data_IF_606502307113
#
_entry.id   IF_606502307113
#
_cell.length_a   1.000
_cell.length_b   1.000
_cell.length_c   1.000
_cell.angle_alpha   90.00
_cell.angle_beta   90.00
_cell.angle_gamma   90.00
#
_symmetry.space_group_name_H-M   'P 1'
#
loop_
_entity.id
_entity.type
_entity.pdbx_description
1 polymer ?
#
# COMPACT_ATOMS: atom_id res chain seq x y z
N UNK A 1 -12.80 4.82 -0.83
CA UNK A 1 -12.32 5.07 -1.61
C UNK A 1 -11.52 4.22 -2.88
N UNK A 2 -11.65 4.96 -4.54
CA UNK A 2 -10.56 3.64 -4.98
C UNK A 2 -8.96 3.74 -5.49
N UNK A 3 -9.00 3.09 -5.63
CA UNK A 3 -7.43 2.62 -6.04
C UNK A 3 -6.73 3.95 -6.65
N UNK A 4 -7.26 4.22 -7.86
CA UNK A 4 -6.99 5.05 -8.69
C UNK A 4 -7.04 6.48 -8.13
N UNK A 5 -8.30 6.50 -7.50
CA UNK A 5 -8.32 8.39 -6.40
C UNK A 5 -6.65 8.44 -5.64
N UNK A 6 -6.81 7.44 -4.74
CA UNK A 6 -5.89 7.43 -3.63
C UNK A 6 -4.18 7.63 -4.48
N UNK A 7 -4.58 6.88 -5.31
CA UNK A 7 -3.01 6.82 -5.89
C UNK A 7 -2.31 8.24 -6.54
N UNK A 8 -3.39 8.93 -6.99
CA UNK A 8 -3.60 10.25 -7.31
C UNK A 8 -3.02 11.12 -6.54
N UNK A 9 -3.65 11.38 -4.91
CA UNK A 9 -3.75 11.59 -4.48
C UNK A 9 -2.43 11.72 -3.51
N UNK A 10 -1.90 10.77 -3.63
CA UNK A 10 -0.25 9.48 -3.07
C UNK A 10 0.53 10.27 -3.70
N UNK A 11 0.22 10.67 -5.28
CA UNK A 11 1.26 11.38 -6.26
C UNK A 11 1.77 12.94 -5.79
N UNK A 12 0.22 13.70 -5.69
CA UNK A 12 0.55 15.02 -5.27
C UNK A 12 1.18 15.12 -3.98
N UNK A 13 0.85 14.18 -3.07
CA UNK A 13 1.50 14.67 -1.57
C UNK A 13 2.73 14.23 -1.54
N UNK A 14 3.54 13.30 -2.14
CA UNK A 14 4.92 12.99 -2.47
C UNK A 14 5.24 14.02 -3.54
N UNK A 15 4.74 14.95 -4.41
CA UNK A 15 5.54 16.16 -4.84
C UNK A 15 5.83 16.98 -3.96
N UNK A 16 4.95 17.48 -2.76
CA UNK A 16 5.08 18.20 -2.01
C UNK A 16 6.09 17.51 -0.87
N UNK A 17 6.87 16.65 -1.07
CA UNK A 17 7.94 15.94 0.17
C UNK A 17 7.52 15.39 0.91
N UNK A 18 6.33 15.14 0.93
CA UNK A 18 5.57 14.05 2.59
C UNK A 18 5.41 12.83 1.58
N UNK A 19 6.44 11.45 1.97
CA UNK A 19 6.28 9.82 1.65
C UNK A 19 4.77 9.52 2.05
N UNK A 20 4.44 8.83 0.79
CA UNK A 20 3.69 8.37 0.92
C UNK A 20 3.12 6.62 0.63
N UNK A 21 2.30 5.89 1.08
CA UNK A 21 1.81 4.28 0.53
C UNK A 21 0.99 4.01 0.41
N UNK A 22 0.45 3.56 -0.90
CA UNK A 22 -0.98 3.31 -1.04
C UNK A 22 -0.65 1.82 -0.67
N UNK A 23 -2.15 1.31 -0.19
CA UNK A 23 -2.29 -0.38 -0.12
C UNK A 23 -3.49 -0.34 -1.23
N UNK A 24 -3.02 -1.33 -2.07
CA UNK A 24 -3.54 -1.81 -3.17
C UNK A 24 -3.89 -2.90 -3.05
N UNK A 25 -5.23 -3.18 -3.44
CA UNK A 25 -6.30 -4.11 -3.98
C UNK A 25 -6.54 -4.70 -4.80
N UNK A 26 -7.05 -3.89 -6.12
CA UNK A 26 -6.64 -4.28 -7.40
C UNK A 26 -5.48 -3.73 -8.17
N UNK A 27 -4.56 -5.25 -8.41
CA UNK A 27 -3.54 -4.99 -9.13
C UNK A 27 -3.27 -4.20 -10.65
N UNK A 28 -4.25 -4.78 -11.23
CA UNK A 28 -4.36 -4.30 -12.39
C UNK A 28 -4.36 -2.92 -12.00
N UNK A 29 -5.46 -2.10 -11.81
CA UNK A 29 -5.23 -0.63 -11.14
C UNK A 29 -4.42 0.12 -10.81
N UNK A 30 -3.40 -0.69 -10.09
CA UNK A 30 -2.15 -0.24 -9.21
C UNK A 30 -1.24 -0.46 -10.02
N UNK A 31 -1.26 -1.03 -11.16
CA UNK A 31 -0.46 -1.35 -12.41
C UNK A 31 -0.53 -0.46 -13.32
N UNK A 32 -1.56 0.45 -13.44
CA UNK A 32 -2.34 1.41 -14.63
C UNK A 32 -1.37 2.77 -13.82
N UNK A 33 -2.33 3.03 -12.65
CA UNK A 33 -2.48 4.78 -12.06
C UNK A 33 -0.53 4.54 -11.48
N UNK A 34 0.74 3.87 -11.43
CA UNK A 34 1.58 3.83 -11.34
C UNK A 34 2.07 4.36 -10.08
N UNK A 35 1.29 4.19 -8.58
CA UNK A 35 1.73 5.33 -7.49
C UNK A 35 3.35 4.89 -6.96
N UNK A 36 3.64 6.03 -6.57
CA UNK A 36 4.77 6.13 -6.02
C UNK A 36 5.31 5.00 -5.06
N UNK A 37 4.60 4.69 -4.40
CA UNK A 37 5.10 3.17 -4.09
C UNK A 37 3.77 2.41 -3.36
N UNK A 38 3.28 1.37 -3.02
CA UNK A 38 1.98 0.50 -2.79
C UNK A 38 2.69 -1.06 -2.16
N UNK A 39 1.90 -1.25 -1.06
CA UNK A 39 1.79 -3.01 -0.67
C UNK A 39 0.76 -3.27 -0.86
N UNK A 40 0.90 -4.20 -1.95
CA UNK A 40 -0.21 -5.28 -2.22
C UNK A 40 -1.01 -5.78 -1.62
N UNK A 41 -2.50 -5.75 -1.28
CA UNK A 41 -2.82 -6.49 0.17
C UNK A 41 -3.51 -7.73 -0.36
N UNK A 42 -3.21 -8.85 -0.47
CA UNK A 42 -4.32 -9.99 -0.77
C UNK A 42 -5.54 -10.45 -0.68
N UNK A 43 -6.08 -9.59 0.68
CA UNK A 43 -7.36 -9.13 0.92
C UNK A 43 -8.39 -9.60 -0.26
N UNK A 44 -9.91 -9.53 0.10
CA UNK A 44 -11.16 -9.25 -0.73
C UNK A 44 -10.71 -7.15 -0.84
N UNK A 45 -11.58 -6.99 -2.00
CA UNK A 45 -12.12 -5.21 -2.62
C UNK A 45 -12.90 -5.59 -0.93
N UNK A 46 -12.55 -3.76 -0.46
CA UNK A 46 -13.28 -3.57 0.49
C UNK A 46 -12.71 -4.21 2.02
N UNK A 47 -11.69 -4.72 2.14
CA UNK A 47 -11.03 -5.09 3.25
C UNK A 47 -9.41 -5.60 3.29
N UNK A 48 -9.02 -4.03 2.92
CA UNK A 48 -8.03 -3.78 2.52
C UNK A 48 -6.80 -4.64 3.80
N UNK A 49 -7.06 -4.12 5.13
CA UNK A 49 -6.54 -4.75 6.02
C UNK A 49 -6.52 -5.82 6.94
N UNK A 50 -7.22 -6.81 5.96
CA UNK A 50 -7.87 -8.13 6.86
C UNK A 50 -9.59 -7.79 6.81
N UNK A 51 -9.41 -9.05 8.26
CA UNK A 51 -10.92 -9.53 9.17
C UNK A 51 -11.38 -8.24 10.04
N UNK A 52 -12.37 -8.22 9.86
CA UNK A 52 -12.67 -7.00 11.31
C UNK A 52 -12.68 -7.72 12.12
N UNK A 53 -12.04 -7.00 13.39
CA UNK A 53 -11.83 -7.34 14.77
C UNK A 53 -10.46 -8.05 14.64
N UNK A 54 -9.73 -8.54 13.93
CA UNK A 54 -8.12 -8.89 14.16
C UNK A 54 -7.17 -7.89 13.98
N UNK A 55 -7.33 -6.77 15.28
CA UNK A 55 -6.43 -5.55 15.80
C UNK A 55 -4.80 -5.99 15.42
N UNK A 56 -4.48 -7.63 15.79
CA UNK A 56 -3.32 -7.72 15.24
C UNK A 56 -3.09 -7.97 13.88
N UNK A 57 -3.97 -8.29 13.10
CA UNK A 57 -3.77 -8.99 11.70
C UNK A 57 -3.44 -7.36 10.96
N UNK A 58 -4.32 -6.28 11.41
CA UNK A 58 -4.63 -4.68 10.73
C UNK A 58 -3.21 -4.20 11.03
N UNK A 59 -2.59 -4.18 12.43
CA UNK A 59 -1.53 -4.08 12.55
C UNK A 59 -0.34 -4.23 11.42
N UNK A 60 -0.27 -5.52 11.21
CA UNK A 60 0.73 -5.85 10.57
C UNK A 60 0.64 -5.45 8.86
N UNK A 61 -0.34 -5.62 8.80
CA UNK A 61 -0.62 -4.83 7.24
C UNK A 61 0.15 -3.45 7.73
N UNK A 62 -0.52 -2.75 8.20
CA UNK A 62 0.03 -0.87 8.44
C UNK A 62 1.49 -1.42 9.27
N UNK A 63 2.12 -1.91 9.35
CA UNK A 63 3.38 -1.68 10.17
C UNK A 63 4.26 -2.31 8.17
N UNK A 64 3.81 -3.59 7.89
CA UNK A 64 4.43 -3.80 6.43
C UNK A 64 4.53 -2.44 4.94
N UNK A 65 3.53 -1.79 5.41
CA UNK A 65 2.81 -0.69 4.63
C UNK A 65 4.00 0.56 5.28
N UNK A 66 3.62 1.03 5.93
CA UNK A 66 5.04 2.06 6.79
C UNK A 66 6.66 1.33 6.48
N UNK A 67 6.50 0.18 6.90
CA UNK A 67 8.14 -0.38 6.45
C UNK A 67 8.60 0.24 5.08
N UNK A 68 7.50 0.29 4.14
CA UNK A 68 7.92 0.68 2.36
C UNK A 68 8.65 2.09 2.44
N UNK A 69 8.28 2.72 3.52
CA UNK A 69 8.95 4.06 4.00
C UNK A 69 10.43 4.32 4.03
N UNK A 70 10.88 3.47 4.73
CA UNK A 70 12.34 3.07 5.35
C UNK A 70 13.16 2.55 3.68
N UNK A 71 12.61 2.10 3.20
CA UNK A 71 13.57 1.32 1.89
C UNK A 71 13.64 2.06 0.98
N UNK A 72 15.45 2.45 1.39
CA UNK A 72 15.90 3.18 0.57
C UNK A 72 16.45 2.26 -0.93
N UNK A 73 16.19 1.16 -0.77
CA UNK A 73 16.17 0.50 -2.59
C UNK A 73 15.13 0.35 -3.40
N UNK A 74 14.02 0.88 -2.68
CA UNK A 74 12.73 1.18 -3.77
C UNK A 74 13.06 2.27 -4.55
N UNK A 75 12.82 2.32 -5.89
CA UNK A 75 12.39 3.54 -7.08
C UNK A 75 11.42 3.25 -7.22
N UNK A 76 10.77 4.77 -7.09
CA UNK A 76 8.98 4.70 -7.36
C UNK A 76 9.26 4.56 -9.19
N UNK A 77 7.77 4.12 -9.69
CA UNK A 77 6.86 3.34 -9.16
C UNK A 77 7.28 1.90 -8.31
N UNK A 78 7.02 1.96 -6.48
CA UNK A 78 7.66 0.43 -6.61
C UNK A 78 6.42 0.02 -5.69
N UNK A 79 6.41 -1.38 -6.26
CA UNK A 79 5.43 -2.34 -5.64
C UNK A 79 5.83 -3.54 -5.34
N UNK A 80 5.49 -4.30 -4.10
CA UNK A 80 5.50 -4.59 -2.96
C UNK A 80 4.46 -5.52 -2.65
N UNK A 81 4.40 -7.01 -2.47
CA UNK A 81 3.71 -7.66 -2.17
C UNK A 81 3.56 -7.33 -0.44
N UNK A 82 2.40 -8.15 -0.35
CA UNK A 82 2.21 -8.32 1.01
C UNK A 82 2.24 -9.92 1.81
N UNK A 83 3.68 -10.18 2.92
CA UNK A 83 3.64 -11.82 2.65
C UNK A 83 2.96 -11.04 4.12
N UNK A 84 1.87 -12.18 4.90
CA UNK A 84 1.79 -12.06 6.22
C UNK A 84 3.33 -13.10 6.47
N UNK A 85 3.95 -12.18 7.72
CA UNK A 85 4.83 -12.97 8.30
C UNK A 85 4.43 -13.95 9.19
N UNK A 86 5.11 -15.14 9.31
CA UNK A 86 4.79 -16.01 10.05
C UNK A 86 5.22 -15.67 11.69
N UNK A 87 4.66 -14.96 12.31
CA UNK A 87 4.93 -14.83 13.08
C UNK A 87 4.52 -15.76 14.36
#
# INVERSE_FOLDING_TARGET
MCNQAVSLVAAEIERAGIPTVVIGLLREVIVAVRPPRALMSPYRHGFPLGAPGDAAGQRRVLSAALALLERGDLAPPARVDYEPNPG
#
